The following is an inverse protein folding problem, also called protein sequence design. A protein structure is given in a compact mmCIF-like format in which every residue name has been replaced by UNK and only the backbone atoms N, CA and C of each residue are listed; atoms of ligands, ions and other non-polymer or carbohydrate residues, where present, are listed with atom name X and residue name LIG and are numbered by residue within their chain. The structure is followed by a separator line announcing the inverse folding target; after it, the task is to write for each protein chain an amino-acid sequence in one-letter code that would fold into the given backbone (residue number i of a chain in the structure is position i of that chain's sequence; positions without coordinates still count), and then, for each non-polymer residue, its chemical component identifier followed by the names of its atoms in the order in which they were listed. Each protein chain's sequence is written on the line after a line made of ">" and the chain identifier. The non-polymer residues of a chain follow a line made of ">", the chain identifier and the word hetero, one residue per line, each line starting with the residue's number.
data_IF_241761666011
#
_entry.id   IF_241761666011
#
_cell.length_a   1.000
_cell.length_b   1.000
_cell.length_c   1.000
_cell.angle_alpha   90.00
_cell.angle_beta   90.00
_cell.angle_gamma   90.00
#
_symmetry.space_group_name_H-M   'P 1'
#
loop_
_entity.id
_entity.type
_entity.pdbx_description
1 polymer ?
#
# COMPACT_ATOMS: atom_id res chain seq x y z
N UNK A 1 -28.15 38.23 41.35
CA UNK A 1 -26.91 37.52 40.26
C UNK A 1 -27.38 36.45 40.13
N UNK A 2 -28.53 35.86 39.45
CA UNK A 2 -29.07 34.41 38.76
C UNK A 2 -28.49 34.57 37.14
N UNK A 3 -28.86 36.04 36.67
CA UNK A 3 -28.59 35.84 35.38
C UNK A 3 -27.03 35.54 34.36
N UNK A 4 -26.19 35.70 35.50
CA UNK A 4 -24.84 35.21 34.75
C UNK A 4 -24.76 33.91 34.93
N UNK A 5 -24.77 33.35 35.95
CA UNK A 5 -24.83 31.99 35.78
C UNK A 5 -25.73 30.84 34.65
N UNK A 6 -26.74 31.43 34.08
CA UNK A 6 -27.54 31.02 33.14
C UNK A 6 -26.72 31.20 31.87
N UNK A 7 -26.13 32.25 31.49
CA UNK A 7 -25.12 32.83 30.26
C UNK A 7 -23.88 31.78 30.21
N UNK A 8 -23.31 31.58 31.13
CA UNK A 8 -22.09 30.63 31.72
C UNK A 8 -22.59 29.46 31.38
N UNK A 9 -24.23 28.99 31.34
CA UNK A 9 -24.57 27.44 31.16
C UNK A 9 -24.52 27.09 29.73
N UNK A 10 -25.01 28.52 28.72
CA UNK A 10 -25.25 28.14 27.55
C UNK A 10 -23.95 28.52 26.58
N UNK A 11 -22.83 29.48 27.19
CA UNK A 11 -21.73 29.04 26.53
C UNK A 11 -20.60 27.75 26.99
N UNK A 12 -21.25 27.29 27.62
CA UNK A 12 -20.30 26.12 28.67
C UNK A 12 -21.11 25.03 27.47
N UNK A 13 -22.16 24.76 26.81
CA UNK A 13 -22.93 23.84 26.43
C UNK A 13 -22.52 24.23 24.85
N UNK A 14 -22.64 25.67 24.20
CA UNK A 14 -22.33 25.62 23.08
C UNK A 14 -20.51 25.49 22.59
N UNK A 15 -19.87 25.50 23.69
CA UNK A 15 -18.30 24.99 23.36
C UNK A 15 -18.23 23.24 23.76
N UNK A 16 -18.99 22.58 24.57
CA UNK A 16 -19.36 21.23 24.26
C UNK A 16 -19.44 21.00 22.86
N UNK A 17 -20.59 21.64 22.21
CA UNK A 17 -21.05 21.22 20.84
C UNK A 17 -20.15 21.33 19.61
N UNK A 18 -19.76 22.50 19.91
CA UNK A 18 -18.26 22.76 18.91
C UNK A 18 -17.06 21.81 19.03
N UNK A 19 -16.85 21.61 20.11
CA UNK A 19 -15.70 20.54 20.38
C UNK A 19 -16.58 19.10 19.98
N UNK A 20 -17.20 18.85 20.02
CA UNK A 20 -17.84 17.25 19.67
C UNK A 20 -17.91 17.48 18.39
N UNK A 21 -18.33 18.42 17.26
CA UNK A 21 -18.21 18.39 15.67
C UNK A 21 -16.44 18.54 15.42
N UNK A 22 -15.86 19.34 16.07
CA UNK A 22 -13.90 18.80 15.64
C UNK A 22 -13.30 17.31 16.25
N UNK A 23 -14.21 17.18 17.29
CA UNK A 23 -13.71 15.56 17.55
C UNK A 23 -14.04 14.36 16.45
N UNK A 24 -15.15 14.70 15.90
CA UNK A 24 -16.13 14.16 14.91
C UNK A 24 -14.95 13.63 13.52
N UNK A 25 -15.24 15.15 13.41
CA UNK A 25 -14.44 15.18 11.94
C UNK A 25 -12.82 14.90 12.54
N UNK A 26 -12.16 14.87 13.16
CA UNK A 26 -10.75 14.33 13.52
C UNK A 26 -10.90 12.47 13.44
N UNK A 27 -11.91 12.28 14.10
CA UNK A 27 -11.86 10.69 14.00
C UNK A 27 -12.23 9.72 12.66
N UNK A 28 -12.96 10.81 11.83
CA UNK A 28 -12.99 10.27 10.47
C UNK A 28 -11.73 10.04 9.83
N UNK A 29 -11.36 10.94 10.10
CA UNK A 29 -9.64 11.47 9.44
C UNK A 29 -8.69 10.16 10.08
N UNK A 30 -8.37 10.19 11.24
CA UNK A 30 -7.33 9.26 11.76
C UNK A 30 -7.74 7.88 11.53
N UNK A 31 -9.25 7.15 11.21
CA UNK A 31 -9.34 6.32 11.01
C UNK A 31 -9.08 5.90 9.60
N UNK A 32 -9.42 6.56 8.21
CA UNK A 32 -8.88 6.81 7.12
C UNK A 32 -7.61 6.69 7.19
N UNK A 33 -6.70 7.37 8.29
CA UNK A 33 -5.59 7.48 7.99
C UNK A 33 -5.16 5.96 8.75
N UNK A 34 -5.42 5.45 9.79
CA UNK A 34 -4.90 4.05 10.01
C UNK A 34 -5.08 2.97 8.94
N UNK A 35 -6.51 3.28 8.42
CA UNK A 35 -6.60 2.14 7.06
C UNK A 35 -5.96 2.64 5.94
N UNK A 36 -5.22 3.70 5.53
CA UNK A 36 -4.50 3.34 4.42
C UNK A 36 -2.84 3.41 5.14
N UNK A 37 -2.73 3.00 6.08
CA UNK A 37 -1.52 3.11 6.80
C UNK A 37 -1.74 1.22 6.81
N UNK A 38 -2.53 0.74 6.90
CA UNK A 38 -2.38 -0.64 7.51
C UNK A 38 -2.59 -1.30 5.92
N UNK A 39 -3.15 -0.75 4.46
CA UNK A 39 -3.37 -1.05 3.35
C UNK A 39 -1.91 -0.71 2.56
N UNK A 40 -0.87 -0.11 3.07
CA UNK A 40 0.52 0.48 2.48
C UNK A 40 1.37 -0.69 3.25
N UNK A 41 0.93 -0.90 4.64
CA UNK A 41 1.82 -1.96 4.96
C UNK A 41 1.59 -3.38 4.82
N UNK A 42 0.10 -3.38 4.36
CA UNK A 42 0.32 -4.90 3.95
C UNK A 42 0.65 -5.46 2.99
N UNK A 43 0.40 -3.89 1.70
CA UNK A 43 1.04 -3.63 0.12
C UNK A 43 2.66 -4.20 0.25
N UNK A 44 3.50 -3.24 1.06
CA UNK A 44 5.09 -3.58 1.27
C UNK A 44 5.41 -4.90 2.02
N UNK A 45 4.49 -5.28 2.81
CA UNK A 45 5.11 -6.51 3.26
C UNK A 45 5.03 -7.56 2.37
N UNK A 46 3.53 -7.55 1.36
CA UNK A 46 3.68 -8.54 0.56
C UNK A 46 4.79 -7.98 -0.72
N UNK A 47 4.98 -7.38 -0.85
CA UNK A 47 6.30 -6.92 -1.80
C UNK A 47 7.38 -7.34 -1.46
N UNK A 48 7.69 -6.95 0.13
CA UNK A 48 8.38 -8.00 0.20
C UNK A 48 8.88 -9.51 0.33
N UNK A 49 7.76 -9.97 0.46
CA UNK A 49 7.68 -11.09 0.03
C UNK A 49 7.41 -12.10 -0.72
N UNK A 50 7.46 -11.18 -1.80
CA UNK A 50 7.78 -11.64 -3.40
C UNK A 50 8.49 -10.98 -4.12
N UNK A 51 9.55 -11.70 -3.37
CA UNK A 51 11.00 -11.33 -4.63
C UNK A 51 11.01 -12.20 -6.01
N UNK A 52 11.44 -11.91 -7.22
CA UNK A 52 11.51 -12.34 -8.15
C UNK A 52 13.15 -12.46 -8.27
N UNK A 53 14.12 -12.80 -8.81
CA UNK A 53 15.58 -12.57 -9.13
C UNK A 53 15.79 -13.26 -10.79
N UNK A 54 16.68 -12.90 -11.60
CA UNK A 54 16.76 -13.13 -12.69
C UNK A 54 18.36 -14.15 -12.39
N UNK A 55 18.43 -14.64 -12.64
CA UNK A 55 19.58 -16.06 -12.10
C UNK A 55 20.73 -16.03 -13.71
N UNK A 56 20.08 -15.52 -14.96
CA UNK A 56 20.82 -15.35 -16.22
C UNK A 56 22.42 -15.52 -15.66
N UNK A 57 22.97 -15.61 -16.51
CA UNK A 57 24.51 -15.02 -16.99
C UNK A 57 25.14 -13.86 -17.51
N UNK A 58 24.86 -12.79 -17.53
CA UNK A 58 24.95 -11.71 -18.19
C UNK A 58 26.18 -11.60 -20.06
N UNK A 59 27.21 -12.78 -19.49
CA UNK A 59 27.89 -12.83 -20.68
C UNK A 59 27.77 -14.17 -21.67
N UNK A 60 26.89 -14.98 -20.79
CA UNK A 60 27.03 -16.42 -21.57
C UNK A 60 25.13 -16.82 -21.56
N UNK A 61 24.57 -15.50 -21.98
CA UNK A 61 22.80 -15.73 -21.61
C UNK A 61 22.66 -17.35 -22.86
N UNK A 62 21.78 -17.83 -22.37
CA UNK A 62 21.11 -19.28 -23.12
C UNK A 62 20.61 -18.53 -24.28
N UNK A 63 21.06 -18.48 -25.27
CA UNK A 63 20.57 -17.94 -26.54
C UNK A 63 20.61 -19.44 -27.98
N UNK A 64 19.47 -19.52 -28.55
CA UNK A 64 19.62 -21.23 -29.62
C UNK A 64 19.69 -20.06 -30.51
N UNK A 65 20.64 -20.39 -31.49
CA UNK A 65 21.26 -19.55 -32.61
C UNK A 65 20.25 -20.48 -33.38
N UNK A 66 19.58 -21.50 -33.40
CA UNK A 66 19.10 -22.26 -34.35
C UNK A 66 17.52 -22.16 -34.34
N UNK A 67 16.78 -21.66 -33.18
CA UNK A 67 15.73 -21.54 -33.45
C UNK A 67 15.38 -19.82 -32.94
N UNK A 68 16.33 -19.05 -32.74
CA UNK A 68 16.32 -18.16 -32.35
C UNK A 68 15.42 -17.65 -30.90
N UNK A 69 15.66 -18.89 -30.05
CA UNK A 69 15.09 -18.42 -29.15
C UNK A 69 15.86 -18.02 -27.74
N UNK A 70 15.54 -17.53 -26.74
CA UNK A 70 16.24 -16.51 -25.43
C UNK A 70 15.45 -17.04 -24.48
N UNK A 71 16.29 -17.98 -23.39
CA UNK A 71 15.70 -19.02 -22.43
C UNK A 71 16.03 -17.26 -21.32
N UNK A 72 15.38 -17.33 -19.74
CA UNK A 72 15.50 -16.86 -19.46
C UNK A 72 14.90 -17.20 -17.47
N UNK A 73 15.91 -17.92 -17.04
CA UNK A 73 15.81 -18.76 -16.01
C UNK A 73 15.35 -17.31 -14.99
N UNK A 74 14.12 -17.51 -14.31
CA UNK A 74 13.81 -16.74 -13.24
C UNK A 74 13.45 -17.43 -12.19
N UNK A 75 14.33 -16.95 -10.79
CA UNK A 75 14.32 -17.61 -9.45
C UNK A 75 13.43 -17.10 -8.66
N UNK A 76 11.93 -17.23 -7.71
CA UNK A 76 11.81 -16.89 -6.74
C UNK A 76 12.44 -17.12 -5.81
N UNK A 77 12.73 -15.91 -4.74
CA UNK A 77 13.17 -15.93 -3.62
C UNK A 77 12.70 -15.66 -2.20
N UNK A 78 11.10 -14.80 -2.78
CA UNK A 78 10.48 -15.09 -2.05
C UNK A 78 9.98 -15.82 -1.08
N UNK A 79 9.02 -15.37 0.11
CA UNK A 79 7.90 -16.62 0.63
C UNK A 79 6.78 -16.96 0.00
N UNK A 80 6.19 -16.03 -1.07
CA UNK A 80 4.95 -16.28 -1.77
C UNK A 80 5.11 -16.86 -3.16
N UNK A 81 4.41 -18.12 -3.38
CA UNK A 81 4.54 -18.67 -4.50
C UNK A 81 4.02 -18.06 -5.35
N UNK A 82 4.70 -17.61 -6.53
CA UNK A 82 3.87 -17.26 -7.75
C UNK A 82 2.98 -17.91 -9.02
N UNK A 83 1.51 -17.54 -9.44
CA UNK A 83 1.75 -18.55 -10.17
C UNK A 83 1.61 -18.18 -11.55
N UNK A 84 1.99 -19.31 -12.29
CA UNK A 84 2.53 -18.76 -13.81
C UNK A 84 1.44 -17.83 -14.92
N UNK A 85 0.05 -17.58 -14.57
CA UNK A 85 -0.65 -16.66 -15.14
C UNK A 85 -0.81 -15.11 -14.66
N UNK A 86 0.27 -15.17 -13.89
CA UNK A 86 0.34 -13.43 -12.88
C UNK A 86 1.51 -13.23 -13.32
N UNK A 87 2.30 -13.51 -14.96
CA UNK A 87 3.72 -12.86 -15.02
C UNK A 87 3.67 -12.53 -16.47
N UNK A 88 3.90 -10.91 -16.62
CA UNK A 88 4.19 -10.31 -17.88
C UNK A 88 5.52 -10.20 -18.00
N UNK A 89 5.67 -10.33 -19.35
CA UNK A 89 7.32 -10.49 -19.74
C UNK A 89 7.24 -9.20 -20.77
N UNK A 90 8.25 -8.15 -20.74
CA UNK A 90 7.68 -6.96 -21.47
C UNK A 90 9.09 -6.66 -22.30
N UNK A 91 9.46 -6.65 -23.74
CA UNK A 91 10.51 -6.32 -24.55
C UNK A 91 10.25 -5.74 -24.93
N UNK A 92 11.38 -4.32 -24.11
CA UNK A 92 11.17 -3.04 -25.07
C UNK A 92 9.75 -2.03 -25.33
N UNK A 93 8.87 -2.51 -23.66
CA UNK A 93 7.95 -1.32 -23.54
C UNK A 93 7.12 -2.04 -24.25
N UNK A 94 7.01 -3.25 -25.22
CA UNK A 94 5.79 -3.91 -26.06
C UNK A 94 5.74 -5.02 -25.37
N UNK A 95 4.08 -5.84 -24.79
CA UNK A 95 4.27 -7.08 -24.20
C UNK A 95 4.65 -7.98 -25.56
#
# INVERSE_FOLDING_TARGET
>A
MPSTAVSQIIFFIASIVVATMVVGGLFVVTQDFTDALEDRGHTNAEKLRTRILIVNDPVAMPYNNTTGELHVYVKNIGMREIGMGSIAILLDGRP
#
